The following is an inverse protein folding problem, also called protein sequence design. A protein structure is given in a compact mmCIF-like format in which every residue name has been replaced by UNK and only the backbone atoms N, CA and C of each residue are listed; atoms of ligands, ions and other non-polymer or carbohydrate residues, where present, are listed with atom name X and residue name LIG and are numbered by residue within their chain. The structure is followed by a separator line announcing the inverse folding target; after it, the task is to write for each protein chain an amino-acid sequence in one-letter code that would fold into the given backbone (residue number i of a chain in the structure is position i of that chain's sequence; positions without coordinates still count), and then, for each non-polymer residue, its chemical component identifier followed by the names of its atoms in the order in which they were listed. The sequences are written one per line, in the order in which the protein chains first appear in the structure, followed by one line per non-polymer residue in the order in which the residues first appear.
data_IF_073385796576
#
_entry.id   IF_073385796576
#
_cell.length_a   1.000
_cell.length_b   1.000
_cell.length_c   1.000
_cell.angle_alpha   90.00
_cell.angle_beta   90.00
_cell.angle_gamma   90.00
#
_symmetry.space_group_name_H-M   'P 1'
#
loop_
_entity.id
_entity.type
_entity.pdbx_description
1 polymer ?
#
# COMPACT_ATOMS: atom_id res chain seq x y z
N UNK A 1 6.43 -2.46 18.08
CA UNK A 1 5.60 -2.10 16.57
C UNK A 1 5.21 -3.25 15.90
N UNK A 2 6.07 -4.49 15.46
CA UNK A 2 5.72 -5.34 14.56
C UNK A 2 4.75 -6.54 15.24
N UNK A 3 4.98 -7.08 16.78
CA UNK A 3 3.91 -7.62 17.29
C UNK A 3 2.26 -7.37 17.14
N UNK A 4 2.30 -5.73 17.52
CA UNK A 4 0.97 -5.30 17.49
C UNK A 4 0.51 -4.98 16.25
N UNK A 5 1.28 -5.22 15.11
CA UNK A 5 0.51 -5.37 14.19
C UNK A 5 0.20 -7.00 13.37
N UNK A 6 0.89 -7.55 13.96
CA UNK A 6 1.23 -8.82 13.43
C UNK A 6 -0.35 -9.67 14.74
N UNK A 7 -0.43 -9.11 15.29
CA UNK A 7 -1.73 -9.74 16.43
C UNK A 7 -2.44 -8.91 16.21
N UNK A 8 -2.75 -7.50 15.71
CA UNK A 8 -4.16 -6.42 15.62
C UNK A 8 -4.22 -6.57 16.44
N UNK A 9 -3.71 -6.29 18.06
CA UNK A 9 -3.48 -5.92 19.14
C UNK A 9 -4.50 -4.70 19.39
N UNK A 10 -3.93 -3.48 18.37
CA UNK A 10 -4.50 -2.19 17.87
C UNK A 10 -4.91 -1.92 17.10
N UNK A 11 -5.86 -0.52 16.17
CA UNK A 11 -5.78 -0.50 15.35
C UNK A 11 -3.93 -0.04 14.83
N UNK A 12 -3.99 0.16 13.18
CA UNK A 12 -2.66 0.02 12.99
C UNK A 12 -2.09 1.20 12.99
N UNK A 13 -3.25 2.19 13.04
CA UNK A 13 -2.68 3.87 12.75
C UNK A 13 -2.56 4.14 14.41
N UNK A 14 -3.17 3.79 15.49
CA UNK A 14 -2.63 3.34 16.91
C UNK A 14 -1.56 2.83 17.08
N UNK A 15 -0.56 1.97 16.66
CA UNK A 15 0.36 2.02 16.99
C UNK A 15 1.32 2.27 15.94
N UNK A 16 1.59 3.10 15.36
CA UNK A 16 1.82 4.15 14.46
C UNK A 16 2.41 5.58 15.30
N UNK A 17 1.05 6.17 15.54
CA UNK A 17 0.92 7.32 16.34
C UNK A 17 1.87 6.92 17.57
N UNK A 18 1.79 5.52 18.49
CA UNK A 18 2.26 5.77 19.63
C UNK A 18 3.96 5.77 19.51
N UNK A 19 4.42 4.98 17.95
CA UNK A 19 6.05 4.78 17.64
C UNK A 19 6.14 6.63 17.66
N UNK A 20 5.73 7.23 16.83
CA UNK A 20 6.13 8.48 17.04
C UNK A 20 6.16 9.33 18.30
N UNK A 21 5.21 8.80 19.13
CA UNK A 21 5.07 9.64 20.74
C UNK A 21 5.81 9.37 21.27
N UNK A 22 6.42 7.84 21.38
CA UNK A 22 7.07 6.96 22.25
C UNK A 22 8.96 7.59 21.48
N UNK A 23 9.22 8.12 20.30
CA UNK A 23 10.33 8.44 19.97
C UNK A 23 10.69 9.97 20.46
N UNK A 24 9.56 10.51 20.01
CA UNK A 24 9.42 12.05 20.77
C UNK A 24 9.99 11.86 22.33
N UNK A 25 9.13 11.12 22.93
CA UNK A 25 9.58 10.87 24.41
C UNK A 25 11.11 10.67 24.64
N UNK A 26 11.66 9.25 24.59
CA UNK A 26 12.55 8.93 24.43
C UNK A 26 14.25 9.29 23.84
N UNK A 27 13.93 9.95 22.62
CA UNK A 27 14.84 9.46 21.67
C UNK A 27 15.34 11.20 21.12
N UNK A 28 14.20 12.09 20.96
CA UNK A 28 14.71 13.05 21.04
C UNK A 28 15.28 14.33 21.78
N UNK A 29 15.47 15.26 21.12
CA UNK A 29 16.38 16.52 21.87
C UNK A 29 15.70 17.34 22.64
N UNK A 30 14.11 16.58 22.92
CA UNK A 30 12.85 17.46 23.42
C UNK A 30 12.72 16.17 24.61
N UNK A 31 13.38 15.31 24.68
CA UNK A 31 13.02 13.85 25.54
C UNK A 31 12.84 14.21 27.18
N UNK A 32 12.06 13.51 28.07
CA UNK A 32 12.08 13.44 28.57
C UNK A 32 13.06 13.73 29.66
N UNK A 33 13.31 14.87 30.38
CA UNK A 33 14.71 15.11 31.39
C UNK A 33 15.05 13.81 32.46
N UNK A 34 14.32 13.31 32.74
CA UNK A 34 14.33 12.48 33.85
C UNK A 34 15.07 10.97 33.56
N UNK A 35 14.92 11.06 31.60
CA UNK A 35 15.63 9.89 30.78
C UNK A 35 17.26 9.90 30.46
N UNK A 36 17.64 11.31 30.68
CA UNK A 36 18.70 12.06 30.10
C UNK A 36 19.65 12.37 31.25
N UNK A 37 18.90 12.49 32.62
CA UNK A 37 20.23 13.10 33.66
C UNK A 37 21.01 12.81 33.92
N UNK A 38 21.45 11.24 33.87
CA UNK A 38 22.20 10.46 34.79
C UNK A 38 23.34 9.72 33.34
N UNK A 39 23.15 10.16 31.95
CA UNK A 39 24.23 9.76 30.90
C UNK A 39 25.08 10.62 30.62
N UNK A 40 26.47 10.17 30.59
CA UNK A 40 27.22 11.40 30.16
C UNK A 40 26.97 11.66 28.81
N UNK A 41 27.52 12.54 28.60
CA UNK A 41 26.63 13.27 26.80
C UNK A 41 27.89 12.33 25.82
N UNK A 42 28.75 11.65 26.01
CA UNK A 42 29.43 10.74 25.14
C UNK A 42 29.12 9.68 24.88
N UNK A 43 28.06 8.98 25.77
CA UNK A 43 27.62 7.49 25.96
C UNK A 43 26.31 7.16 24.97
N UNK A 44 25.66 8.23 24.85
CA UNK A 44 24.05 8.60 24.73
C UNK A 44 24.14 7.96 22.38
N UNK A 45 25.57 8.52 21.94
CA UNK A 45 25.22 8.89 20.67
C UNK A 45 24.45 10.09 20.56
N UNK A 46 23.56 10.42 19.39
CA UNK A 46 23.55 11.31 18.79
C UNK A 46 22.19 11.42 18.91
N UNK A 47 20.95 12.29 19.77
CA UNK A 47 19.99 12.57 20.09
C UNK A 47 19.54 13.24 18.46
N UNK A 48 18.11 12.28 18.61
CA UNK A 48 17.42 12.52 16.85
C UNK A 48 16.68 14.46 17.24
N UNK A 49 16.69 15.17 16.43
CA UNK A 49 16.01 16.44 16.75
C UNK A 49 14.78 15.97 16.40
N UNK A 50 13.62 16.88 17.57
CA UNK A 50 12.09 16.10 17.42
C UNK A 50 11.37 16.85 16.00
N UNK A 51 12.07 17.69 15.33
CA UNK A 51 11.83 18.43 14.09
C UNK A 51 11.97 17.27 13.00
N UNK A 52 13.07 16.46 13.27
CA UNK A 52 13.09 15.33 11.84
C UNK A 52 12.66 14.55 12.07
N UNK A 53 11.80 13.74 13.44
CA UNK A 53 10.79 13.03 14.08
C UNK A 53 8.85 13.13 13.48
N UNK A 54 9.21 14.82 13.53
CA UNK A 54 7.66 15.21 13.00
C UNK A 54 8.07 15.41 11.76
N UNK A 55 8.98 15.85 10.84
CA UNK A 55 9.34 15.72 9.30
C UNK A 55 8.35 14.55 8.44
N UNK A 56 8.47 13.46 9.32
CA UNK A 56 7.74 12.59 9.15
C UNK A 56 6.28 12.67 8.39
N UNK A 57 5.53 13.67 8.98
CA UNK A 57 4.29 13.75 8.68
C UNK A 57 3.99 14.64 7.16
N UNK A 58 5.12 15.37 7.42
CA UNK A 58 5.59 16.47 5.68
C UNK A 58 6.16 15.70 4.91
N UNK A 59 6.30 14.39 4.89
CA UNK A 59 7.20 13.77 3.64
C UNK A 59 6.73 13.79 2.54
N UNK A 60 7.25 14.11 1.58
CA UNK A 60 6.27 13.98 0.11
C UNK A 60 6.04 12.88 -0.70
N UNK A 61 6.68 12.10 -0.10
CA UNK A 61 5.88 10.77 -0.75
C UNK A 61 4.35 10.23 0.22
N UNK A 62 4.46 11.04 0.93
CA UNK A 62 2.85 10.68 1.86
C UNK A 62 1.96 11.76 0.95
N UNK A 63 2.39 12.83 0.76
CA UNK A 63 0.96 14.10 -0.20
C UNK A 63 1.06 13.44 -1.34
N UNK A 64 2.23 12.82 -2.16
CA UNK A 64 2.16 11.98 -3.21
C UNK A 64 1.13 10.91 -3.23
N UNK A 65 1.15 10.16 -1.54
CA UNK A 65 -0.14 9.10 -1.91
C UNK A 65 -1.32 9.46 -1.44
N UNK A 66 -1.65 11.27 -0.68
CA UNK A 66 -2.60 11.84 -0.54
C UNK A 66 -3.31 12.44 -1.91
N UNK A 67 -2.52 12.45 -2.44
CA UNK A 67 -3.08 12.71 -3.84
C UNK A 67 -3.01 11.72 -5.11
N UNK A 68 -2.85 10.55 -4.67
CA UNK A 68 -2.97 9.67 -5.60
C UNK A 68 -4.32 8.80 -5.01
N UNK A 69 -4.61 9.14 -3.41
CA UNK A 69 -5.81 8.55 -3.34
C UNK A 69 -7.64 9.42 -3.26
N UNK A 70 -7.07 10.34 -3.13
CA UNK A 70 -8.28 11.34 -4.05
C UNK A 70 -8.29 11.08 -5.39
N UNK A 71 -7.69 11.18 -6.05
CA UNK A 71 -7.62 10.43 -7.82
C UNK A 71 -8.52 9.30 -8.06
N UNK A 72 -8.13 8.27 -6.85
CA UNK A 72 -8.88 6.89 -6.73
C UNK A 72 -10.14 7.26 -6.00
N UNK A 73 -10.23 7.80 -5.69
CA UNK A 73 -11.62 7.98 -4.96
C UNK A 73 -12.48 9.11 -6.04
N UNK A 74 -12.02 9.86 -6.52
CA UNK A 74 -12.85 10.98 -7.70
C UNK A 74 -12.90 9.55 -8.81
N UNK A 75 -12.30 8.63 -9.11
CA UNK A 75 -12.38 8.08 -10.18
C UNK A 75 -13.39 7.11 -9.51
N UNK A 76 -13.84 6.39 -8.70
CA UNK A 76 -14.58 5.13 -8.14
C UNK A 76 -16.11 5.81 -8.38
N UNK A 77 -16.31 7.57 -7.82
CA UNK A 77 -17.27 8.01 -7.43
C UNK A 77 -17.64 8.60 -8.51
N UNK A 78 -17.02 8.53 -9.79
CA UNK A 78 -17.42 9.30 -11.45
C UNK A 78 -17.44 7.67 -11.90
N UNK A 79 -17.64 6.71 -11.35
CA UNK A 79 -17.84 4.72 -12.57
C UNK A 79 -16.34 5.18 -13.35
N UNK A 80 -15.40 5.69 -13.52
CA UNK A 80 -14.31 6.09 -14.22
C UNK A 80 -13.46 4.65 -14.43
N UNK A 81 -13.39 4.21 -13.43
CA UNK A 81 -12.76 2.59 -12.92
C UNK A 81 -13.04 1.87 -13.59
N UNK A 82 -14.65 1.59 -13.62
CA UNK A 82 -15.59 0.89 -13.88
C UNK A 82 -15.60 0.55 -15.08
N UNK A 83 -15.96 2.07 -15.92
CA UNK A 83 -16.18 2.16 -17.48
C UNK A 83 -14.48 1.54 -18.00
N UNK A 84 -13.08 1.95 -17.64
CA UNK A 84 -12.14 1.65 -18.24
C UNK A 84 -11.98 -0.06 -17.99
N UNK A 85 -12.10 -0.61 -17.03
CA UNK A 85 -12.18 -1.94 -16.82
C UNK A 85 -12.67 -2.75 -17.78
N UNK A 86 -14.41 -1.85 -17.93
CA UNK A 86 -15.18 -3.07 -18.98
C UNK A 86 -14.65 -2.80 -20.46
N UNK A 87 -13.79 -1.55 -20.70
CA UNK A 87 -13.47 -1.46 -22.35
C UNK A 87 -11.77 -1.96 -22.12
N UNK A 88 -11.52 -1.70 -21.71
CA UNK A 88 -9.98 -2.98 -21.54
C UNK A 88 -10.05 -4.34 -21.10
N UNK A 89 -11.50 -4.79 -21.10
CA UNK A 89 -11.66 -6.20 -20.59
C UNK A 89 -12.34 -6.79 -22.13
N UNK A 90 -13.01 -5.66 -22.87
CA UNK A 90 -13.44 -6.27 -24.15
C UNK A 90 -12.78 -6.85 -25.11
N UNK A 91 -11.50 -6.76 -25.85
CA UNK A 91 -10.90 -7.33 -26.24
C UNK A 91 -10.58 -9.00 -26.26
N UNK A 92 -10.84 -9.03 -24.97
CA UNK A 92 -10.18 -10.45 -24.51
C UNK A 92 -11.51 -11.58 -24.90
N UNK A 93 -12.58 -11.04 -25.22
CA UNK A 93 -14.04 -12.21 -25.54
C UNK A 93 -14.38 -12.87 -24.80
N UNK A 94 -14.69 -14.14 -25.04
CA UNK A 94 -15.37 -14.86 -24.07
C UNK A 94 -14.78 -16.60 -23.63
N UNK A 95 -13.99 -16.87 -24.34
CA UNK A 95 -12.84 -17.96 -24.50
C UNK A 95 -12.17 -17.34 -22.82
N UNK A 96 -12.72 -19.01 -22.22
CA UNK A 96 -12.29 -18.87 -20.53
C UNK A 96 -10.51 -18.45 -20.30
N UNK A 97 -9.83 -18.68 -21.49
CA UNK A 97 -8.41 -18.51 -20.95
C UNK A 97 -7.62 -17.04 -21.79
N UNK A 98 -8.57 -16.67 -22.48
CA UNK A 98 -8.11 -14.90 -22.69
C UNK A 98 -9.08 -14.05 -21.85
N UNK A 99 -9.89 -14.52 -21.18
CA UNK A 99 -10.98 -13.87 -20.07
C UNK A 99 -10.25 -13.96 -18.70
N UNK A 100 -9.63 -14.85 -18.55
CA UNK A 100 -8.49 -15.23 -17.46
C UNK A 100 -7.44 -14.04 -17.35
N UNK A 101 -6.47 -13.95 -18.45
CA UNK A 101 -5.45 -13.21 -18.88
C UNK A 101 -5.69 -12.03 -18.83
N UNK A 102 -7.23 -11.40 -19.61
CA UNK A 102 -7.45 -10.32 -19.75
C UNK A 102 -7.81 -9.59 -18.08
N UNK A 103 -8.28 -10.52 -17.08
CA UNK A 103 -8.20 -10.04 -16.00
C UNK A 103 -7.07 -10.07 -15.00
N UNK A 104 -5.96 -10.85 -15.34
CA UNK A 104 -4.68 -10.47 -15.10
C UNK A 104 -4.14 -9.29 -15.39
N UNK A 105 -4.02 -9.18 -16.86
CA UNK A 105 -3.62 -8.00 -17.15
C UNK A 105 -4.34 -6.80 -16.56
N UNK A 106 -5.37 -6.58 -16.85
CA UNK A 106 -6.22 -5.09 -16.23
C UNK A 106 -6.34 -4.89 -14.91
N UNK A 107 -6.37 -6.16 -14.27
CA UNK A 107 -6.14 -5.84 -12.69
C UNK A 107 -4.74 -5.29 -12.41
N UNK A 108 -3.60 -5.81 -13.13
CA UNK A 108 -2.05 -5.71 -13.19
C UNK A 108 -1.83 -4.18 -13.06
N UNK A 109 -2.58 -3.98 -14.48
CA UNK A 109 -2.58 -2.66 -14.89
C UNK A 109 -3.27 -1.37 -13.84
N UNK A 110 -4.29 -1.54 -13.89
CA UNK A 110 -5.17 -1.04 -12.39
C UNK A 110 -4.31 -0.56 -11.50
N UNK A 111 -3.78 -2.11 -10.87
CA UNK A 111 -2.98 -2.02 -9.57
C UNK A 111 -1.53 -0.85 -9.18
N UNK A 112 -0.68 -0.93 -10.58
CA UNK A 112 0.06 0.35 -10.92
C UNK A 112 0.23 1.78 -10.30
N UNK A 113 -1.85 2.31 -10.46
CA UNK A 113 -2.12 3.35 -10.37
C UNK A 113 -2.98 3.64 -8.96
N UNK A 114 -3.72 2.25 -8.92
CA UNK A 114 -4.51 2.24 -7.44
C UNK A 114 -4.25 1.20 -6.69
N UNK A 115 -4.45 1.41 -5.32
CA UNK A 115 -4.00 0.34 -4.24
C UNK A 115 -4.70 -0.42 -4.54
N UNK A 116 -3.87 -1.88 -4.38
CA UNK A 116 -3.97 -3.38 -4.49
C UNK A 116 -5.22 -3.41 -4.24
N UNK A 117 -5.71 -3.29 -3.02
CA UNK A 117 -7.06 -3.58 -2.00
C UNK A 117 -8.26 -3.36 -3.20
N UNK A 118 -8.47 -1.91 -3.32
CA UNK A 118 -9.67 -1.24 -4.18
C UNK A 118 -9.46 -1.89 -5.62
N UNK A 119 -8.25 -1.99 -6.19
CA UNK A 119 -8.12 -2.75 -7.62
C UNK A 119 -8.92 -4.26 -7.42
N UNK A 120 -8.29 -5.19 -6.06
CA UNK A 120 -9.12 -6.21 -5.97
C UNK A 120 -9.97 -6.67 -6.24
N UNK A 121 -10.99 -5.76 -5.02
CA UNK A 121 -11.89 -5.08 -4.93
C UNK A 121 -12.84 -4.93 -5.41
N UNK A 122 -12.67 -3.93 -6.48
CA UNK A 122 -13.25 -3.97 -7.78
C UNK A 122 -13.29 -4.93 -8.75
N UNK A 123 -12.14 -5.16 -9.03
CA UNK A 123 -12.08 -6.61 -10.14
C UNK A 123 -13.24 -7.67 -9.84
N UNK A 124 -13.33 -7.94 -8.57
CA UNK A 124 -13.54 -8.93 -7.72
C UNK A 124 -15.33 -8.99 -8.18
N UNK A 125 -16.14 -8.03 -8.29
CA UNK A 125 -17.05 -7.31 -8.19
C UNK A 125 -17.51 -7.58 -10.20
N UNK A 126 -16.42 -8.00 -11.16
CA UNK A 126 -16.70 -7.71 -12.89
C UNK A 126 -16.14 -9.33 -12.75
N UNK A 127 -15.58 -9.76 -11.68
CA UNK A 127 -15.42 -11.31 -11.80
C UNK A 127 -17.27 -12.25 -11.54
N UNK A 128 -17.42 -11.63 -9.99
CA UNK A 128 -18.62 -12.38 -9.96
C UNK A 128 -19.55 -12.90 -10.97
N UNK A 129 -20.11 -12.71 -11.77
CA UNK A 129 -20.96 -12.88 -13.04
C UNK A 129 -20.38 -14.05 -13.54
N UNK A 130 -18.77 -14.15 -13.70
CA UNK A 130 -17.84 -15.02 -14.67
C UNK A 130 -18.28 -16.17 -13.13
N UNK A 131 -17.98 -16.14 -12.16
CA UNK A 131 -17.81 -17.24 -11.28
C UNK A 131 -19.18 -18.01 -10.88
N UNK A 132 -20.29 -16.72 -11.16
CA UNK A 132 -21.82 -17.59 -11.08
C UNK A 132 -22.12 -18.21 -12.29
N UNK A 133 -21.38 -18.41 -13.83
CA UNK A 133 -21.65 -19.28 -14.53
C UNK A 133 -21.07 -20.71 -14.39
N UNK A 134 -20.13 -20.56 -13.80
CA UNK A 134 -18.84 -22.03 -13.75
C UNK A 134 -19.73 -22.81 -12.51
N UNK A 135 -19.29 -24.32 -13.12
CA UNK A 135 -19.69 -25.25 -12.29
C UNK A 135 -19.60 -24.97 -10.92
N UNK A 136 -20.34 -25.82 -9.86
CA UNK A 136 -20.44 -25.53 -8.65
C UNK A 136 -19.47 -26.53 -7.87
N UNK A 137 -18.73 -27.13 -8.30
CA UNK A 137 -17.43 -28.01 -7.97
C UNK A 137 -16.30 -27.11 -7.58
N UNK A 138 -16.41 -25.98 -7.79
CA UNK A 138 -15.17 -25.02 -6.79
C UNK A 138 -14.02 -24.61 -7.42
N UNK A 139 -13.76 -25.51 -7.87
CA UNK A 139 -12.03 -25.62 -8.02
C UNK A 139 -11.79 -24.44 -8.83
N UNK A 140 -12.09 -24.28 -10.29
CA UNK A 140 -12.11 -23.29 -10.85
C UNK A 140 -12.34 -21.57 -10.50
N UNK A 141 -13.23 -21.49 -9.27
CA UNK A 141 -13.17 -20.06 -8.59
C UNK A 141 -12.41 -19.63 -7.82
N UNK A 142 -12.09 -20.27 -6.92
CA UNK A 142 -11.12 -20.38 -6.19
C UNK A 142 -9.54 -19.48 -6.98
N UNK A 143 -9.18 -21.00 -7.88
CA UNK A 143 -8.14 -19.94 -8.58
C UNK A 143 -8.24 -18.60 -9.50
N UNK A 144 -9.37 -18.53 -10.16
CA UNK A 144 -9.86 -17.01 -10.60
C UNK A 144 -9.49 -16.10 -9.76
N UNK A 145 -10.40 -16.24 -8.34
CA UNK A 145 -10.19 -14.77 -7.17
C UNK A 145 -8.53 -14.72 -6.99
N UNK A 146 -8.13 -15.19 -6.64
CA UNK A 146 -6.34 -16.00 -6.31
C UNK A 146 -5.63 -15.45 -7.40
N UNK A 147 -6.39 -15.65 -8.31
CA UNK A 147 -5.02 -14.85 -9.69
C UNK A 147 -5.32 -13.38 -9.88
N UNK A 148 -6.53 -12.65 -9.43
CA UNK A 148 -6.91 -11.54 -9.17
C UNK A 148 -6.00 -10.87 -8.17
N UNK A 149 -6.16 -11.51 -6.62
CA UNK A 149 -5.25 -11.28 -5.65
C UNK A 149 -3.77 -11.07 -6.10
N UNK A 150 -2.99 -12.04 -6.76
CA UNK A 150 -1.80 -11.69 -6.93
C UNK A 150 -1.85 -11.24 -8.08
N UNK A 151 -2.59 -10.75 -9.08
CA UNK A 151 -2.14 -9.99 -10.60
C UNK A 151 -2.10 -8.22 -9.21
N UNK A 152 -2.84 -8.06 -8.68
CA UNK A 152 -2.99 -6.72 -7.99
C UNK A 152 -1.48 -6.81 -6.99
N UNK A 153 -1.03 -7.76 -6.39
CA UNK A 153 -0.17 -7.38 -5.61
C UNK A 153 1.08 -7.44 -6.68
N UNK A 154 1.43 -8.12 -7.38
CA UNK A 154 2.53 -8.35 -8.94
C UNK A 154 2.72 -6.87 -9.67
N UNK A 155 1.51 -6.34 -9.91
CA UNK A 155 0.94 -5.01 -10.53
C UNK A 155 1.42 -3.59 -9.74
N UNK A 156 0.62 -3.99 -8.90
CA UNK A 156 1.26 -2.79 -7.27
C UNK A 156 2.80 -2.65 -7.37
N UNK A 157 3.50 -3.68 -7.96
CA UNK A 157 5.16 -4.07 -7.80
C UNK A 157 5.92 -3.27 -9.13
N UNK A 158 4.81 -2.59 -9.98
CA UNK A 158 5.33 -2.04 -11.26
C UNK A 158 5.52 -0.74 -11.55
N UNK A 159 5.15 0.28 -10.38
CA UNK A 159 5.32 1.62 -10.46
C UNK A 159 5.51 2.18 -8.56
N UNK A 160 6.39 2.99 -8.62
CA UNK A 160 6.16 3.75 -7.38
C UNK A 160 5.10 4.10 -6.77
N UNK A 161 4.07 4.24 -7.24
CA UNK A 161 2.64 4.91 -6.79
C UNK A 161 1.96 3.80 -6.26
N UNK A 162 2.12 2.25 -7.27
CA UNK A 162 1.46 1.01 -6.59
C UNK A 162 1.63 0.98 -5.36
N UNK A 163 2.35 0.65 -4.91
CA UNK A 163 2.61 0.59 -3.25
C UNK A 163 3.17 1.58 -2.49
N UNK A 164 3.29 1.81 -1.46
CA UNK A 164 3.86 2.37 -0.60
C UNK A 164 5.48 2.29 -0.46
N UNK A 165 5.68 0.57 -0.12
CA UNK A 165 6.97 0.55 0.19
C UNK A 165 7.68 1.00 -1.12
N UNK A 166 7.26 0.84 -2.03
CA UNK A 166 8.18 0.96 -3.75
C UNK A 166 8.65 2.83 -3.54
N UNK A 167 7.84 3.26 -3.15
CA UNK A 167 8.44 4.81 -2.79
C UNK A 167 9.46 4.55 -1.89
N UNK A 168 9.10 4.31 -0.61
CA UNK A 168 9.85 4.60 -0.02
C UNK A 168 11.27 3.98 -0.01
N UNK A 169 11.50 2.65 -0.75
CA UNK A 169 12.84 2.17 -1.32
C UNK A 169 13.40 2.79 -2.24
N UNK A 170 12.83 3.69 -3.40
CA UNK A 170 13.03 4.45 -4.24
C UNK A 170 13.69 5.65 -3.64
N UNK A 171 12.93 5.91 -2.86
CA UNK A 171 14.05 7.15 -1.45
C UNK A 171 15.11 6.59 -0.89
N UNK A 172 14.95 5.69 -0.35
CA UNK A 172 16.16 5.38 0.61
C UNK A 172 17.60 4.63 -0.87
N UNK A 173 17.04 4.40 -2.28
CA UNK A 173 18.04 3.99 -3.37
C UNK A 173 18.59 5.26 -4.00
N UNK A 174 17.95 6.22 -3.53
CA UNK A 174 18.31 7.98 -4.55
C UNK A 174 19.25 8.46 -3.44
N UNK A 175 19.33 8.27 -2.32
CA UNK A 175 19.52 8.87 -0.88
C UNK A 175 21.14 8.57 -1.19
N UNK A 176 21.64 9.73 -1.40
CA UNK A 176 23.39 9.47 -1.30
C UNK A 176 23.68 9.25 0.01
N UNK A 177 23.67 9.46 1.13
CA UNK A 177 23.31 8.79 2.55
C UNK A 177 22.59 7.70 3.27
N UNK A 178 21.74 6.95 1.97
CA UNK A 178 20.95 5.87 2.28
C UNK A 178 21.99 4.67 2.08
N UNK A 179 22.63 4.62 1.15
CA UNK A 179 23.20 2.87 1.21
C UNK A 179 24.77 3.20 0.26
N UNK A 180 25.65 4.15 0.88
CA UNK A 180 27.07 4.37 0.61
C UNK A 180 27.70 3.72 1.42
#
# INVERSE_FOLDING_TARGET
ATLMWVFEAVPAWTTSVLIVVLLLLTVSDSSLWFLTQDIPAGELGQTVKYKSIMHCFADPIIMLFIGGFILAIAATKSGLDVLLARVMLRPFGTQSRYVLLGFILVTAAFSMFLSNTATAAMMLTFLTPVLKALPADGKGKIGLAMAIRVAANVGGMGTPIGTPPNAIALKYLNDPEGLN
#
